data_IF_781126474572
#
_entry.id   IF_781126474572
#
_cell.length_a   1.000
_cell.length_b   1.000
_cell.length_c   1.000
_cell.angle_alpha   90.00
_cell.angle_beta   90.00
_cell.angle_gamma   90.00
#
_symmetry.space_group_name_H-M   'P 1'
#
loop_
_entity.id
_entity.type
_entity.pdbx_description
1 polymer ?
#
# COMPACT_ATOMS: atom_id res chain seq x y z
N UNK A 1 -14.93 2.33 7.68
CA UNK A 1 -14.50 1.24 6.85
C UNK A 1 -14.06 1.75 5.95
N UNK A 2 -12.86 1.69 4.76
CA UNK A 2 -11.73 2.16 4.18
C UNK A 2 -12.64 2.34 2.91
N UNK A 3 -13.72 1.38 2.60
CA UNK A 3 -14.57 1.23 1.18
C UNK A 3 -16.18 1.13 2.19
N UNK A 4 -17.34 2.34 1.26
CA UNK A 4 -18.44 2.04 1.72
C UNK A 4 -19.14 1.27 0.92
N UNK A 5 -19.69 -0.21 0.87
CA UNK A 5 -19.51 -1.05 -0.38
C UNK A 5 -21.59 -0.86 -0.09
N UNK A 6 -21.99 -0.28 0.79
CA UNK A 6 -23.19 -0.36 1.15
C UNK A 6 -23.87 1.15 0.33
N UNK A 7 -23.32 2.12 0.67
CA UNK A 7 -23.39 3.32 0.00
C UNK A 7 -22.96 3.26 -1.53
N UNK A 8 -22.48 2.36 -1.59
CA UNK A 8 -22.23 1.84 -3.53
C UNK A 8 -23.26 1.45 -3.96
N UNK A 9 -23.82 0.74 -3.70
CA UNK A 9 -24.79 -0.75 -3.82
C UNK A 9 -25.65 0.25 -4.20
N UNK A 10 -26.03 1.27 -2.83
CA UNK A 10 -27.25 2.22 -3.04
C UNK A 10 -26.98 3.00 -4.61
N UNK A 11 -25.99 3.59 -4.26
CA UNK A 11 -25.39 4.44 -5.47
C UNK A 11 -26.34 3.51 -7.18
N UNK A 12 -25.05 2.31 -6.78
CA UNK A 12 -25.40 1.47 -8.49
C UNK A 12 -26.88 1.02 -8.42
N UNK A 13 -27.90 1.26 -7.25
CA UNK A 13 -29.17 0.67 -8.04
C UNK A 13 -29.79 2.19 -8.37
N UNK A 14 -29.97 2.86 -7.38
CA UNK A 14 -30.18 4.28 -8.54
C UNK A 14 -29.61 4.90 -9.43
N UNK A 15 -28.57 4.35 -9.91
CA UNK A 15 -28.02 4.85 -11.59
C UNK A 15 -28.66 3.69 -12.08
N UNK A 16 -29.18 2.30 -11.70
CA UNK A 16 -30.05 1.60 -12.65
C UNK A 16 -31.15 2.62 -13.42
N UNK A 17 -31.75 2.71 -12.10
CA UNK A 17 -33.31 3.42 -12.09
C UNK A 17 -32.80 4.44 -13.33
N UNK A 18 -32.23 5.38 -12.97
CA UNK A 18 -31.84 6.29 -14.02
C UNK A 18 -31.52 5.96 -15.29
N UNK A 19 -30.96 4.72 -15.89
CA UNK A 19 -30.75 4.44 -17.25
C UNK A 19 -31.76 4.40 -17.91
N UNK A 20 -31.31 4.76 -19.15
CA UNK A 20 -31.97 4.53 -20.09
C UNK A 20 -32.13 3.02 -20.89
N UNK A 21 -32.05 2.16 -20.05
CA UNK A 21 -32.64 0.34 -20.49
C UNK A 21 -33.61 0.37 -20.48
N UNK A 22 -34.19 -0.61 -21.24
CA UNK A 22 -35.55 -1.38 -21.07
C UNK A 22 -36.22 -1.22 -19.67
N UNK A 23 -37.07 -1.63 -19.26
CA UNK A 23 -38.01 -1.82 -17.79
C UNK A 23 -37.36 -3.31 -18.04
N UNK A 24 -37.68 -4.50 -18.75
CA UNK A 24 -37.21 -6.14 -18.95
C UNK A 24 -36.14 -5.64 -18.52
N UNK A 25 -35.32 -5.25 -19.07
CA UNK A 25 -33.99 -5.36 -18.40
C UNK A 25 -33.32 -4.74 -17.46
N UNK A 26 -33.74 -3.60 -16.67
CA UNK A 26 -34.24 -3.09 -15.32
C UNK A 26 -34.65 -4.33 -14.09
N UNK A 27 -35.92 -4.74 -14.86
CA UNK A 27 -36.23 -5.77 -13.89
C UNK A 27 -35.30 -7.00 -13.95
N UNK A 28 -34.80 -7.59 -14.42
CA UNK A 28 -33.93 -9.20 -14.92
C UNK A 28 -32.67 -8.73 -14.05
N UNK A 29 -32.01 -7.56 -14.40
CA UNK A 29 -30.73 -7.23 -13.71
C UNK A 29 -31.92 -6.99 -12.05
N UNK A 30 -32.47 -6.67 -11.53
CA UNK A 30 -32.91 -5.84 -10.11
C UNK A 30 -33.46 -7.72 -9.63
N UNK A 31 -34.20 -8.21 -10.08
CA UNK A 31 -34.32 -9.34 -9.62
C UNK A 31 -33.12 -10.90 -9.61
N UNK A 32 -32.52 -10.50 -10.50
CA UNK A 32 -30.91 -11.29 -10.20
C UNK A 32 -29.76 -10.69 -9.16
N UNK A 33 -30.00 -9.38 -8.70
CA UNK A 33 -29.05 -8.55 -7.65
C UNK A 33 -29.92 -9.14 -6.58
N UNK A 34 -31.43 -9.32 -6.10
CA UNK A 34 -31.81 -10.26 -5.29
C UNK A 34 -31.64 -11.24 -5.13
N UNK A 35 -31.84 -12.21 -5.96
CA UNK A 35 -31.41 -13.71 -5.61
C UNK A 35 -30.38 -13.68 -5.20
N UNK A 36 -29.04 -12.82 -5.80
CA UNK A 36 -27.65 -12.88 -5.33
C UNK A 36 -27.94 -12.79 -3.53
N UNK A 37 -28.43 -11.34 -3.33
CA UNK A 37 -28.50 -11.32 -1.91
C UNK A 37 -28.84 -12.18 -1.08
N UNK A 38 -30.29 -13.10 -1.50
CA UNK A 38 -30.34 -14.23 -0.95
C UNK A 38 -29.74 -15.13 -0.33
N UNK A 39 -28.80 -15.69 -1.72
CA UNK A 39 -27.80 -16.23 -1.37
C UNK A 39 -26.91 -16.06 -0.72
N UNK A 40 -26.82 -15.25 -0.47
CA UNK A 40 -25.58 -14.51 0.54
C UNK A 40 -24.53 -13.82 0.42
N UNK A 41 -24.56 -13.29 -0.99
CA UNK A 41 -23.32 -12.64 -1.42
C UNK A 41 -23.33 -11.16 -0.68
N UNK A 42 -21.76 -11.16 -0.36
CA UNK A 42 -21.98 -9.40 0.34
C UNK A 42 -22.17 -8.21 -0.39
N UNK A 43 -22.11 -7.45 -0.25
CA UNK A 43 -22.76 -6.31 -0.67
C UNK A 43 -21.57 -5.64 -2.03
N UNK A 44 -20.82 -5.93 -1.79
CA UNK A 44 -18.92 -5.81 -3.02
C UNK A 44 -19.35 -6.46 -4.17
N UNK A 45 -19.67 -7.76 -3.73
CA UNK A 45 -20.15 -8.65 -4.86
C UNK A 45 -21.07 -8.16 -6.21
N UNK A 46 -22.04 -7.54 -4.84
CA UNK A 46 -23.56 -7.10 -5.69
C UNK A 46 -23.68 -5.60 -6.36
N UNK A 47 -22.81 -4.92 -5.95
CA UNK A 47 -22.48 -3.73 -6.30
C UNK A 47 -21.59 -3.94 -7.60
N UNK A 48 -21.04 -4.58 -7.72
CA UNK A 48 -19.59 -5.23 -9.21
C UNK A 48 -20.78 -6.10 -10.00
N UNK A 49 -21.86 -6.78 -9.37
CA UNK A 49 -22.58 -7.73 -10.19
C UNK A 49 -23.77 -6.88 -11.21
N UNK A 50 -24.37 -5.62 -10.35
CA UNK A 50 -25.05 -4.57 -10.86
C UNK A 50 -24.69 -3.90 -11.60
N UNK A 51 -23.22 -3.23 -11.57
CA UNK A 51 -22.48 -2.04 -12.44
C UNK A 51 -21.96 -2.70 -13.71
N UNK A 52 -21.75 -4.39 -13.56
CA UNK A 52 -21.05 -4.59 -14.72
C UNK A 52 -22.00 -4.92 -15.80
N UNK A 53 -23.94 -5.58 -14.86
CA UNK A 53 -24.83 -6.11 -16.06
C UNK A 53 -25.13 -4.56 -16.82
N UNK A 54 -25.24 -3.27 -16.17
CA UNK A 54 -26.08 -2.47 -16.61
C UNK A 54 -24.89 -1.69 -17.52
N UNK A 55 -23.84 -1.50 -17.58
CA UNK A 55 -22.74 -1.40 -18.35
C UNK A 55 -22.99 -1.88 -19.46
N UNK A 56 -23.24 -3.71 -19.29
CA UNK A 56 -22.92 -4.34 -20.78
C UNK A 56 -24.34 -3.96 -21.12
N UNK A 57 -25.99 -3.80 -20.56
CA UNK A 57 -26.89 -3.69 -20.85
C UNK A 57 -27.09 -2.21 -22.19
N UNK A 58 -26.38 -1.41 -21.36
CA UNK A 58 -25.66 0.02 -21.96
C UNK A 58 -25.12 -0.24 -23.52
N UNK A 59 -24.27 -0.74 -23.17
CA UNK A 59 -23.07 -0.64 -24.03
C UNK A 59 -23.59 -1.95 -25.57
N UNK A 60 -23.80 -2.87 -25.16
CA UNK A 60 -23.69 -3.90 -26.25
C UNK A 60 -24.78 -4.52 -26.54
N UNK A 61 -26.16 -4.47 -25.57
CA UNK A 61 -27.00 -5.33 -25.81
C UNK A 61 -28.24 -3.95 -26.39
N UNK A 62 -27.97 -2.91 -27.07
CA UNK A 62 -29.05 -1.72 -27.81
C UNK A 62 -30.60 -1.65 -27.24
N UNK A 63 -30.95 -2.45 -28.41
CA UNK A 63 -32.16 -2.84 -27.93
C UNK A 63 -32.85 -3.96 -27.31
N UNK A 64 -31.71 -4.72 -27.58
CA UNK A 64 -32.84 -6.51 -26.75
C UNK A 64 -32.53 -6.73 -25.55
N UNK A 65 -33.20 -7.54 -24.72
CA UNK A 65 -33.75 -7.79 -23.56
C UNK A 65 -32.70 -9.21 -23.21
N UNK A 66 -32.32 -8.93 -22.32
CA UNK A 66 -31.76 -10.22 -21.55
C UNK A 66 -32.39 -11.52 -21.60
N UNK A 67 -33.82 -11.54 -21.49
CA UNK A 67 -34.81 -12.44 -21.28
C UNK A 67 -35.15 -13.00 -23.13
N UNK A 68 -34.75 -12.21 -23.51
CA UNK A 68 -35.38 -12.52 -25.14
C UNK A 68 -33.68 -13.26 -25.86
N UNK A 69 -32.53 -12.87 -25.13
CA UNK A 69 -31.04 -12.99 -25.99
C UNK A 69 -30.98 -15.01 -26.59
N UNK A 70 -31.00 -15.28 -27.63
CA UNK A 70 -30.31 -16.42 -28.34
C UNK A 70 -29.17 -16.29 -28.16
N UNK A 71 -28.76 -17.85 -28.39
CA UNK A 71 -26.88 -18.14 -28.43
C UNK A 71 -26.38 -17.48 -29.19
N UNK A 72 -27.16 -16.78 -30.92
CA UNK A 72 -26.35 -16.00 -31.69
C UNK A 72 -26.28 -14.16 -31.30
N UNK A 73 -27.50 -13.93 -30.20
CA UNK A 73 -27.29 -12.83 -29.87
C UNK A 73 -26.23 -12.53 -28.79
N UNK A 74 -25.82 -13.64 -27.95
CA UNK A 74 -24.99 -13.77 -27.16
C UNK A 74 -23.49 -13.86 -27.40
N UNK A 75 -23.64 -14.98 -28.57
CA UNK A 75 -21.81 -14.48 -29.12
C UNK A 75 -21.46 -13.41 -29.79
N UNK A 76 -22.55 -12.62 -30.33
CA UNK A 76 -22.37 -11.07 -30.98
C UNK A 76 -22.04 -10.33 -29.79
N UNK A 77 -22.85 -10.19 -28.52
CA UNK A 77 -22.08 -9.85 -27.27
C UNK A 77 -21.01 -9.62 -26.34
N UNK A 78 -20.72 -11.03 -26.82
CA UNK A 78 -19.14 -11.44 -26.45
C UNK A 78 -18.11 -11.12 -27.14
N UNK A 79 -18.28 -11.54 -28.59
CA UNK A 79 -17.49 -11.14 -29.33
C UNK A 79 -16.84 -9.17 -29.54
N UNK A 80 -18.08 -8.60 -29.01
CA UNK A 80 -18.04 -6.66 -29.29
C UNK A 80 -17.22 -6.82 -27.76
N UNK A 81 -17.61 -7.48 -26.68
CA UNK A 81 -16.81 -7.69 -25.82
C UNK A 81 -14.92 -7.60 -25.63
N UNK A 82 -14.93 -8.77 -26.73
CA UNK A 82 -13.25 -9.27 -26.63
C UNK A 82 -12.60 -8.55 -27.86
N UNK A 83 -13.53 -7.54 -28.54
CA UNK A 83 -12.98 -6.78 -29.76
C UNK A 83 -12.80 -5.09 -29.54
N UNK A 84 -13.14 -5.35 -27.83
CA UNK A 84 -12.79 -3.63 -27.54
C UNK A 84 -11.68 -3.75 -26.88
N UNK A 85 -10.87 -2.65 -27.66
CA UNK A 85 -9.24 -2.37 -27.37
C UNK A 85 -9.25 -1.61 -26.11
N UNK A 86 -10.64 -0.64 -25.75
CA UNK A 86 -10.55 0.41 -24.82
C UNK A 86 -10.61 -0.38 -22.84
N UNK A 87 -10.68 -1.65 -23.53
CA UNK A 87 -10.35 -2.41 -22.13
C UNK A 87 -9.93 -4.10 -21.79
N UNK A 88 -9.30 -3.62 -20.39
CA UNK A 88 -8.45 -4.67 -19.90
C UNK A 88 -9.12 -6.08 -20.05
N UNK A 89 -8.19 -7.37 -20.20
CA UNK A 89 -8.81 -8.83 -20.64
C UNK A 89 -9.55 -9.15 -19.20
N UNK A 90 -8.72 -8.40 -18.29
CA UNK A 90 -9.50 -8.74 -16.74
C UNK A 90 -11.26 -8.39 -16.60
N UNK A 91 -11.09 -7.01 -17.26
CA UNK A 91 -12.53 -6.41 -17.43
C UNK A 91 -13.44 -7.30 -18.50
N UNK A 92 -12.87 -7.65 -19.33
CA UNK A 92 -13.67 -8.55 -20.57
C UNK A 92 -14.10 -9.68 -19.63
N UNK A 93 -13.54 -10.06 -18.84
CA UNK A 93 -13.24 -11.65 -18.32
C UNK A 93 -14.68 -11.52 -17.14
N UNK A 94 -14.71 -10.19 -16.41
CA UNK A 94 -15.54 -9.86 -15.41
C UNK A 94 -16.99 -9.69 -16.17
N UNK A 95 -16.68 -9.44 -17.23
CA UNK A 95 -18.18 -8.80 -17.99
C UNK A 95 -18.76 -10.29 -18.63
N UNK A 96 -17.70 -11.12 -18.67
CA UNK A 96 -18.76 -12.76 -19.45
C UNK A 96 -18.62 -13.61 -17.96
N UNK A 97 -18.32 -13.33 -17.20
CA UNK A 97 -18.55 -13.60 -16.10
C UNK A 97 -20.26 -13.59 -15.36
N UNK A 98 -20.19 -12.33 -15.32
CA UNK A 98 -21.41 -11.12 -15.11
C UNK A 98 -22.93 -11.69 -16.09
N UNK A 99 -22.59 -11.82 -17.67
CA UNK A 99 -23.86 -11.86 -18.31
C UNK A 99 -24.18 -13.27 -18.24
N UNK A 100 -22.82 -14.81 -18.01
CA UNK A 100 -23.17 -15.80 -18.19
C UNK A 100 -23.64 -15.98 -16.81
N UNK A 101 -23.68 -15.40 -15.23
CA UNK A 101 -24.69 -15.60 -14.59
C UNK A 101 -26.06 -15.15 -14.23
N UNK A 102 -26.16 -13.66 -15.27
CA UNK A 102 -27.71 -13.50 -15.54
C UNK A 102 -28.30 -14.64 -16.37
N UNK A 103 -27.83 -14.92 -17.19
CA UNK A 103 -28.56 -15.42 -18.05
C UNK A 103 -28.84 -16.64 -17.51
N UNK A 104 -27.77 -17.44 -16.95
CA UNK A 104 -28.24 -18.49 -16.18
C UNK A 104 -29.36 -18.85 -15.43
N UNK A 105 -29.09 -17.61 -14.61
CA UNK A 105 -30.34 -17.11 -13.69
C UNK A 105 -31.67 -17.14 -14.37
N UNK A 106 -31.75 -16.74 -15.79
CA UNK A 106 -32.65 -16.47 -16.45
C UNK A 106 -33.53 -17.66 -17.41
N UNK A 107 -32.48 -19.01 -16.86
CA UNK A 107 -32.89 -20.44 -17.21
C UNK A 107 -32.33 -20.59 -18.53
N UNK A 108 -31.18 -20.03 -19.11
CA UNK A 108 -30.80 -19.74 -20.29
C UNK A 108 -29.34 -20.33 -20.86
N UNK A 109 -29.08 -21.33 -19.78
CA UNK A 109 -27.70 -22.36 -19.84
C UNK A 109 -27.10 -22.61 -20.67
N UNK A 110 -28.11 -23.56 -21.93
CA UNK A 110 -27.66 -23.42 -23.36
C UNK A 110 -26.99 -22.89 -23.97
N UNK A 111 -26.95 -21.59 -23.75
CA UNK A 111 -26.54 -20.20 -24.47
C UNK A 111 -25.38 -19.73 -24.19
N UNK A 112 -24.96 -20.05 -22.90
CA UNK A 112 -24.22 -19.22 -22.39
C UNK A 112 -22.43 -20.39 -22.40
N UNK A 113 -23.14 -21.77 -21.50
CA UNK A 113 -22.21 -22.96 -22.14
C UNK A 113 -20.85 -23.06 -22.58
N UNK A 114 -20.73 -22.54 -23.36
CA UNK A 114 -19.69 -22.41 -23.63
C UNK A 114 -18.54 -20.92 -23.73
N UNK A 115 -18.99 -20.48 -22.90
CA UNK A 115 -18.23 -18.76 -22.58
C UNK A 115 -17.25 -19.63 -21.38
N UNK A 116 -16.10 -19.55 -21.70
CA UNK A 116 -14.80 -19.87 -21.00
C UNK A 116 -14.52 -18.63 -19.83
N UNK A 117 -14.85 -18.90 -18.52
CA UNK A 117 -14.78 -18.11 -17.29
C UNK A 117 -13.28 -18.43 -16.47
N UNK A 118 -12.72 -19.03 -17.14
CA UNK A 118 -11.40 -19.03 -16.84
C UNK A 118 -10.43 -17.83 -17.29
N UNK A 119 -9.36 -17.32 -16.97
CA UNK A 119 -8.96 -15.92 -16.84
C UNK A 119 -7.26 -16.39 -16.75
N UNK A 120 -6.35 -16.57 -17.14
CA UNK A 120 -5.14 -17.37 -17.05
C UNK A 120 -4.14 -15.23 -17.29
N UNK A 121 -3.95 -14.70 -15.90
CA UNK A 121 -3.26 -13.54 -16.13
C UNK A 121 -1.98 -13.94 -16.65
N UNK A 122 -1.23 -12.64 -17.16
CA UNK A 122 0.22 -12.61 -17.43
C UNK A 122 0.77 -12.56 -15.98
N UNK A 123 1.84 -13.37 -15.79
CA UNK A 123 2.53 -13.11 -14.37
C UNK A 123 2.91 -11.90 -14.54
N UNK A 124 2.84 -10.90 -13.75
CA UNK A 124 3.70 -9.93 -13.24
C UNK A 124 5.36 -9.76 -13.73
N UNK A 125 5.75 -9.06 -14.04
CA UNK A 125 6.94 -8.77 -14.75
C UNK A 125 7.37 -8.21 -13.41
N UNK A 126 9.00 -9.13 -13.00
CA UNK A 126 9.89 -8.32 -11.75
C UNK A 126 10.20 -6.58 -12.13
N UNK A 127 10.31 -6.25 -13.36
CA UNK A 127 10.45 -4.51 -13.40
C UNK A 127 9.05 -3.97 -12.87
N UNK A 128 8.04 -4.28 -12.79
CA UNK A 128 6.96 -3.65 -11.98
C UNK A 128 6.54 -3.87 -10.38
N UNK A 129 7.69 -4.42 -9.75
CA UNK A 129 7.99 -4.11 -8.70
C UNK A 129 8.62 -3.43 -7.57
N UNK A 130 8.70 -2.70 -6.69
CA UNK A 130 8.99 -2.00 -6.23
C UNK A 130 10.13 -2.31 -4.98
N UNK A 131 11.74 -1.86 -5.48
CA UNK A 131 13.13 -2.39 -4.64
C UNK A 131 12.67 -1.74 -3.16
N UNK A 132 13.85 -1.90 -2.63
CA UNK A 132 13.57 -1.54 -1.45
C UNK A 132 14.47 0.23 -0.81
N UNK A 133 15.26 0.53 -2.13
CA UNK A 133 15.47 1.41 -2.45
C UNK A 133 14.58 2.70 -3.12
N UNK A 134 13.74 2.19 -4.07
CA UNK A 134 12.23 2.91 -3.92
C UNK A 134 11.16 2.80 -2.93
N UNK A 135 11.31 2.18 -2.28
CA UNK A 135 10.38 2.16 -0.93
C UNK A 135 10.91 3.13 0.08
N UNK A 136 12.11 3.01 0.18
CA UNK A 136 13.01 4.20 1.14
C UNK A 136 12.75 6.09 0.79
N UNK A 137 12.88 5.76 -0.90
CA UNK A 137 12.47 7.05 -1.75
C UNK A 137 11.22 7.84 -1.61
N UNK A 138 10.08 6.42 -1.08
CA UNK A 138 8.87 6.70 -0.77
C UNK A 138 9.00 7.67 0.22
N UNK A 139 8.87 6.86 0.98
CA UNK A 139 9.33 7.37 2.55
C UNK A 139 10.01 8.23 3.25
N UNK A 140 10.97 8.86 2.41
CA UNK A 140 12.07 10.09 2.57
C UNK A 140 11.47 11.36 1.77
N UNK A 141 10.64 11.39 0.79
CA UNK A 141 9.96 12.32 -0.06
C UNK A 141 8.39 12.93 0.40
N UNK A 142 8.00 11.89 1.42
CA UNK A 142 6.45 12.26 2.06
C UNK A 142 7.21 13.29 3.10
N UNK A 143 6.59 14.03 3.39
CA UNK A 143 6.31 15.14 4.71
C UNK A 143 5.94 14.86 5.55
N UNK A 144 4.77 14.03 6.09
CA UNK A 144 4.28 14.15 7.01
C UNK A 144 5.02 12.63 7.88
N UNK A 145 4.52 12.75 9.00
CA UNK A 145 5.02 11.25 9.80
C UNK A 145 3.76 10.10 9.85
N UNK A 146 2.72 10.55 9.83
CA UNK A 146 1.68 10.16 9.22
C UNK A 146 2.09 9.22 7.84
N UNK A 147 2.05 10.01 6.90
CA UNK A 147 2.32 9.36 5.50
C UNK A 147 3.90 8.19 5.48
N UNK A 148 4.96 8.86 6.18
CA UNK A 148 6.04 7.99 6.24
C UNK A 148 5.55 6.53 7.11
N UNK A 149 4.72 6.61 8.39
CA UNK A 149 4.67 5.53 8.88
C UNK A 149 3.32 4.26 8.16
N UNK A 150 2.55 5.14 7.61
CA UNK A 150 1.59 4.74 6.49
C UNK A 150 2.74 3.32 5.49
N UNK A 151 3.55 4.10 5.02
CA UNK A 151 4.65 3.93 4.07
C UNK A 151 5.35 2.62 4.22
N UNK A 152 5.95 3.09 5.03
CA UNK A 152 6.72 2.00 5.88
C UNK A 152 6.06 0.82 6.41
N UNK A 153 4.64 0.75 7.14
CA UNK A 153 3.89 -0.17 7.66
C UNK A 153 3.30 -0.97 6.59
N UNK A 154 2.59 -0.52 5.12
CA UNK A 154 2.23 -0.91 4.04
C UNK A 154 3.29 -2.24 3.25
N UNK A 155 4.82 -1.32 3.44
CA UNK A 155 5.42 -2.12 2.58
C UNK A 155 6.13 -3.54 3.88
N UNK A 156 6.14 -2.88 4.96
CA UNK A 156 6.47 -3.93 5.24
C UNK A 156 5.81 -5.56 6.14
N UNK A 157 4.41 -5.01 6.00
CA UNK A 157 3.05 -5.94 6.61
C UNK A 157 3.00 -6.40 5.48
N UNK A 158 3.11 -6.13 4.42
CA UNK A 158 2.55 -6.66 3.01
C UNK A 158 1.06 -7.14 3.21
N UNK A 159 0.09 -5.92 4.10
CA UNK A 159 -1.07 -6.08 4.37
C UNK A 159 -2.22 -6.05 3.21
N UNK A 160 -3.02 -6.16 2.80
CA UNK A 160 -3.97 -5.62 2.32
C UNK A 160 -4.51 -4.26 2.22
N UNK A 161 -4.83 -3.16 1.75
CA UNK A 161 -5.26 -1.58 2.15
C UNK A 161 -6.49 -1.63 2.91
N UNK A 162 -7.52 -2.91 2.94
CA UNK A 162 -8.26 -3.07 3.94
C UNK A 162 -8.08 -3.60 5.19
N UNK A 163 -7.22 -4.22 5.60
CA UNK A 163 -6.27 -4.50 6.61
C UNK A 163 -5.61 -3.65 6.91
N UNK A 164 -4.44 -2.66 6.44
CA UNK A 164 -3.92 -1.61 7.65
C UNK A 164 -4.34 -0.47 7.49
N UNK A 165 -5.09 -0.20 6.25
CA UNK A 165 -6.39 1.30 6.25
C UNK A 165 -7.37 1.48 7.23
N UNK A 166 -7.60 0.07 8.04
CA UNK A 166 -9.17 0.33 8.89
C UNK A 166 -8.32 -0.12 10.66
N UNK A 167 -7.21 -0.01 10.69
CA UNK A 167 -6.33 0.06 11.84
C UNK A 167 -6.88 1.10 12.86
N UNK A 168 -6.87 0.67 13.98
CA UNK A 168 -6.95 1.96 15.45
C UNK A 168 -5.70 1.68 16.05
N UNK A 169 -5.63 2.95 16.77
CA UNK A 169 -4.53 2.66 17.82
C UNK A 169 -4.87 1.58 18.56
N UNK A 170 -5.66 0.78 19.21
CA UNK A 170 -5.52 -0.20 19.74
C UNK A 170 -5.03 -1.64 19.35
N UNK A 171 -5.06 -1.79 17.93
CA UNK A 171 -4.67 -2.68 16.82
C UNK A 171 -3.03 -2.95 17.05
N UNK A 172 -2.51 -1.59 17.39
CA UNK A 172 -1.21 -1.65 17.71
C UNK A 172 -0.48 -1.58 18.98
N UNK A 173 0.44 -2.18 19.23
CA UNK A 173 1.94 -2.74 20.38
C UNK A 173 2.96 -2.63 20.10
N UNK A 174 3.82 -2.11 21.00
CA UNK A 174 5.43 -1.93 20.83
C UNK A 174 5.96 -2.74 21.67
N UNK A 175 6.84 -3.61 21.75
CA UNK A 175 7.94 -4.47 23.04
C UNK A 175 8.75 -4.11 22.12
N UNK A 176 10.20 -5.17 22.90
CA UNK A 176 11.43 -4.37 22.19
C UNK A 176 11.94 -4.52 21.39
N UNK A 177 11.45 -5.25 20.36
CA UNK A 177 11.40 -5.56 18.80
C UNK A 177 11.31 -5.07 17.58
N UNK A 178 10.05 -3.86 18.19
CA UNK A 178 9.45 -3.12 17.57
C UNK A 178 7.89 -3.22 17.57
N UNK A 179 7.25 -3.39 16.21
CA UNK A 179 5.59 -3.24 17.06
C UNK A 179 4.84 -4.45 16.35
N UNK A 180 3.74 -5.02 17.15
CA UNK A 180 2.90 -5.48 16.57
C UNK A 180 1.56 -5.56 15.98
N UNK A 181 1.30 -5.62 14.87
CA UNK A 181 -0.30 -5.20 14.72
C UNK A 181 -1.10 -6.33 14.34
N UNK A 182 -2.50 -5.86 14.83
CA UNK A 182 -3.88 -7.18 14.74
C UNK A 182 -4.20 -6.80 14.11
N UNK A 183 -4.66 -7.63 12.40
CA UNK A 183 -5.08 -7.44 11.78
C UNK A 183 -6.27 -8.29 11.63
N UNK A 184 -7.56 -7.93 10.61
CA UNK A 184 -8.47 -8.26 10.65
C UNK A 184 -8.81 -8.90 9.05
N UNK A 185 -8.85 -9.91 8.49
CA UNK A 185 -8.81 -10.52 6.79
C UNK A 185 -9.81 -10.78 6.50
N UNK A 186 -10.38 -11.79 5.10
CA UNK A 186 -11.33 -12.50 4.84
C UNK A 186 -10.75 -13.89 5.35
N UNK A 187 -9.39 -13.96 5.51
CA UNK A 187 -8.82 -15.34 6.60
C UNK A 187 -8.38 -14.88 7.70
N UNK A 188 -9.68 -14.17 8.60
CA UNK A 188 -8.95 -14.13 9.84
C UNK A 188 -8.51 -13.25 10.20
N UNK A 189 -8.14 -13.15 11.87
CA UNK A 189 -7.43 -12.42 12.53
C UNK A 189 -6.05 -13.12 12.31
N UNK A 190 -4.69 -12.02 12.02
CA UNK A 190 -3.48 -12.56 12.68
C UNK A 190 -3.05 -11.44 13.05
N UNK A 191 -1.72 -11.92 13.43
CA UNK A 191 -0.47 -10.70 14.06
C UNK A 191 0.53 -10.57 13.45
N UNK A 192 0.98 -9.50 12.95
CA UNK A 192 2.13 -9.04 12.12
C UNK A 192 2.76 -7.94 12.54
N UNK A 193 4.02 -8.78 12.57
CA UNK A 193 5.66 -8.01 12.90
C UNK A 193 6.04 -7.23 12.15
N UNK A 194 6.58 -5.45 12.88
CA UNK A 194 6.69 -4.88 12.23
C UNK A 194 7.83 -4.06 12.90
N UNK A 195 9.22 -4.08 12.17
CA UNK A 195 10.52 -3.69 13.16
C UNK A 195 10.84 -2.69 12.44
N UNK A 196 11.17 -2.63 11.41
CA UNK A 196 11.95 -1.14 10.49
C UNK A 196 10.31 0.21 10.51
N UNK A 197 9.32 -0.53 10.17
CA UNK A 197 7.99 0.32 10.40
C UNK A 197 7.78 0.88 11.84
N UNK A 198 8.20 0.20 13.09
CA UNK A 198 7.93 0.99 14.32
C UNK A 198 8.62 2.04 14.61
N UNK A 199 9.93 2.63 14.29
CA UNK A 199 10.06 4.00 14.51
C UNK A 199 9.09 5.09 14.02
N UNK A 200 8.82 5.16 12.38
CA UNK A 200 8.03 5.55 12.23
C UNK A 200 6.37 5.87 12.43
N UNK A 201 5.86 4.18 12.49
CA UNK A 201 4.39 4.03 14.41
C UNK A 201 4.45 5.13 15.19
N UNK A 202 5.95 5.06 15.79
CA UNK A 202 6.12 5.40 17.41
C UNK A 202 6.08 7.07 17.12
N UNK A 203 6.70 7.85 15.90
CA UNK A 203 6.93 8.99 15.83
C UNK A 203 5.30 9.69 15.58
N UNK A 204 4.62 8.97 14.53
CA UNK A 204 3.17 9.17 13.91
C UNK A 204 2.54 9.47 15.50
N UNK A 205 2.35 8.24 16.55
CA UNK A 205 1.16 8.07 17.56
C UNK A 205 1.62 9.21 18.45
N UNK A 206 2.97 9.53 18.82
CA UNK A 206 3.62 10.69 19.66
C UNK A 206 2.81 11.82 19.40
N UNK A 207 2.58 12.21 18.14
CA UNK A 207 1.57 13.17 17.64
C UNK A 207 0.67 13.33 17.00
N UNK A 208 0.08 12.04 17.56
CA UNK A 208 -1.60 11.65 17.13
C UNK A 208 -2.62 12.13 17.64
N UNK A 209 -3.53 13.19 17.08
CA UNK A 209 -4.50 13.93 17.82
C UNK A 209 -5.58 13.07 18.81
N UNK A 210 -5.78 11.83 18.24
CA UNK A 210 -6.75 10.65 19.11
C UNK A 210 -5.87 9.30 19.60
N UNK A 211 -4.59 10.05 20.22
CA UNK A 211 -3.62 8.72 20.68
C UNK A 211 -4.18 8.10 22.07
N UNK A 212 -4.53 9.03 22.77
CA UNK A 212 -5.62 8.49 24.39
C UNK A 212 -6.89 7.48 23.91
N UNK A 213 -7.27 7.98 22.72
CA UNK A 213 -8.26 7.20 22.60
C UNK A 213 -8.16 5.75 21.57
N UNK A 214 -7.99 4.91 22.24
CA UNK A 214 -7.82 3.52 21.56
C UNK A 214 -8.71 2.66 20.25
N UNK A 215 -9.66 3.66 20.65
CA UNK A 215 -10.38 3.42 19.42
C UNK A 215 -10.70 4.13 18.06
N UNK A 216 -9.84 5.26 17.99
CA UNK A 216 -9.64 6.36 17.05
C UNK A 216 -9.15 5.28 16.17
N UNK A 217 -9.29 5.69 14.82
CA UNK A 217 -8.60 5.70 13.40
C UNK A 217 -6.90 5.36 13.64
N UNK A 218 -6.01 4.71 13.27
CA UNK A 218 -4.77 5.01 13.25
C UNK A 218 -4.33 5.99 12.06
N UNK A 219 -4.97 5.68 10.44
CA UNK A 219 -5.06 7.01 9.74
C UNK A 219 -6.16 7.89 9.82
N UNK A 220 -5.96 9.14 10.02
CA UNK A 220 -6.65 9.96 9.82
C UNK A 220 -6.13 11.11 8.99
N UNK A 221 -7.21 11.99 8.25
CA UNK A 221 -6.72 13.16 7.65
C UNK A 221 -6.69 14.11 8.24
N UNK A 222 -5.44 14.91 7.72
CA UNK A 222 -4.26 16.34 8.06
C UNK A 222 -4.42 17.19 7.17
N UNK A 223 -4.94 17.32 6.58
CA UNK A 223 -5.28 18.21 5.51
C UNK A 223 -6.60 19.22 5.86
N UNK A 224 -6.81 20.03 5.15
CA UNK A 224 -8.27 20.90 4.88
C UNK A 224 -9.84 19.92 5.09
N UNK A 225 -9.64 18.77 4.27
CA UNK A 225 -10.77 17.92 3.82
C UNK A 225 -10.52 17.24 4.92
N UNK A 226 -11.55 16.54 5.27
CA UNK A 226 -11.67 15.65 6.17
C UNK A 226 -10.72 15.34 7.42
N UNK A 227 -9.81 16.66 8.14
CA UNK A 227 -9.32 16.60 9.02
C UNK A 227 -9.88 16.02 10.51
N UNK A 228 -9.07 15.20 10.68
CA UNK A 228 -9.18 13.94 11.90
C UNK A 228 -10.45 12.84 11.73
N UNK A 229 -11.11 12.82 10.72
CA UNK A 229 -11.37 11.85 10.12
C UNK A 229 -10.80 10.33 9.44
N UNK A 230 -11.49 9.62 9.87
CA UNK A 230 -10.75 8.12 9.14
C UNK A 230 -10.46 8.75 7.43
N UNK A 231 -8.81 7.58 7.16
CA UNK A 231 -8.81 7.41 5.76
C UNK A 231 -9.63 7.18 5.02
N UNK A 232 -10.08 7.72 3.84
CA UNK A 232 -10.91 6.87 2.85
C UNK A 232 -9.90 6.51 1.90
N UNK A 233 -10.26 5.00 1.12
CA UNK A 233 -9.42 4.84 -0.16
C UNK A 233 -9.01 5.50 -0.91
N UNK A 234 -10.09 6.41 -1.51
CA UNK A 234 -9.38 7.68 -2.43
C UNK A 234 -8.36 8.77 -1.67
N UNK A 235 -8.18 8.69 -0.14
CA UNK A 235 -7.17 9.30 0.29
C UNK A 235 -5.67 8.78 0.16
N UNK A 236 -5.64 7.58 0.60
CA UNK A 236 -4.90 6.78 0.30
C UNK A 236 -4.04 7.05 -0.86
N UNK A 237 -5.19 6.37 -1.97
CA UNK A 237 -4.39 6.34 -3.38
C UNK A 237 -4.36 7.59 -3.27
N UNK A 238 -4.71 8.80 -3.23
CA UNK A 238 -4.01 9.96 -3.56
C UNK A 238 -2.64 10.67 -2.78
N UNK A 239 -2.37 10.35 -1.47
CA UNK A 239 -0.83 9.80 -0.98
C UNK A 239 -0.28 8.78 -1.45
N UNK A 240 -0.56 8.17 -1.99
CA UNK A 240 0.38 6.92 -3.03
C UNK A 240 1.13 7.72 -4.51
N UNK A 241 0.15 8.15 -4.69
CA UNK A 241 0.30 8.96 -6.32
C UNK A 241 1.14 10.38 -6.04
N UNK A 242 0.89 10.92 -5.05
CA UNK A 242 1.54 12.41 -4.22
C UNK A 242 3.00 11.78 -4.26
N UNK A 243 3.29 10.90 -3.82
CA UNK A 243 4.56 10.36 -3.07
C UNK A 243 5.31 9.41 -4.12
N UNK A 244 4.46 9.06 -4.96
CA UNK A 244 4.92 8.36 -6.34
C UNK A 244 5.74 9.42 -7.37
N UNK A 245 5.55 10.36 -7.58
CA UNK A 245 5.58 11.43 -8.54
C UNK A 245 6.26 12.54 -7.64
N UNK A 246 5.92 12.79 -6.49
CA UNK A 246 7.78 13.49 -5.93
C UNK A 246 8.58 12.43 -5.27
N UNK A 247 8.85 11.14 -5.67
CA UNK A 247 9.92 10.23 -5.88
C UNK A 247 10.15 10.14 -6.69
N UNK A 248 9.71 10.28 -8.41
CA UNK A 248 9.97 10.34 -10.08
C UNK A 248 10.11 9.01 -10.15
N UNK A 249 9.21 7.67 -9.72
CA UNK A 249 8.81 6.44 -9.42
C UNK A 249 8.34 6.18 -10.85
N UNK A 250 8.68 5.87 -12.07
CA UNK A 250 7.80 5.79 -13.20
C UNK A 250 6.86 4.33 -12.87
N UNK A 251 7.34 3.15 -12.15
CA UNK A 251 6.08 2.47 -11.74
C UNK A 251 5.14 2.63 -10.93
N UNK A 252 4.09 1.91 -11.25
CA UNK A 252 2.66 1.75 -10.67
C UNK A 252 2.96 2.03 -8.90
N UNK A 253 2.42 2.64 -7.99
CA UNK A 253 2.79 3.05 -6.54
C UNK A 253 0.76 2.79 -6.74
N UNK A 254 0.97 1.58 -6.13
CA UNK A 254 -0.57 1.63 -5.28
C UNK A 254 -0.36 0.37 -4.21
N UNK A 255 -1.65 0.12 -2.97
CA UNK A 255 -1.25 -0.81 -2.16
C UNK A 255 -1.14 -2.22 -2.67
N UNK A 256 -1.48 -2.81 -3.79
CA UNK A 256 -1.04 -3.91 -4.49
C UNK A 256 0.21 -4.22 -4.72
N UNK A 257 0.89 -3.43 -5.27
CA UNK A 257 2.09 -3.38 -5.65
C UNK A 257 2.85 -3.76 -4.25
N UNK A 258 2.99 -2.36 -3.57
CA UNK A 258 3.56 -2.35 -2.18
C UNK A 258 3.39 -4.34 -1.63
N UNK A 259 2.34 -4.71 -1.51
CA UNK A 259 2.40 -5.97 -1.18
C UNK A 259 2.76 -7.31 -2.34
N UNK A 260 2.65 -7.31 -3.32
CA UNK A 260 3.56 -7.68 -4.36
C UNK A 260 4.94 -7.79 -4.29
N UNK A 261 5.71 -6.82 -3.96
CA UNK A 261 6.69 -6.21 -3.99
C UNK A 261 7.36 -7.06 -2.49
N UNK A 262 7.00 -7.03 -1.66
CA UNK A 262 7.30 -7.50 -0.30
C UNK A 262 7.01 -8.73 -0.62
N UNK A 263 6.01 -9.55 -0.45
CA UNK A 263 5.57 -11.01 -1.13
C UNK A 263 6.61 -11.26 -1.87
N UNK A 264 7.31 -11.16 -2.85
CA UNK A 264 8.26 -11.41 -3.86
C UNK A 264 9.60 -11.51 -3.27
N UNK A 265 9.90 -10.39 -1.79
CA UNK A 265 11.27 -10.25 -1.38
C UNK A 265 11.26 -11.33 -0.02
N UNK A 266 10.31 -11.30 0.25
CA UNK A 266 10.04 -12.70 1.50
C UNK A 266 9.93 -14.20 0.58
N UNK A 267 9.81 -14.28 -0.44
CA UNK A 267 9.91 -15.16 -0.79
C UNK A 267 11.25 -15.98 -1.02
N UNK A 268 12.07 -15.12 -0.95
CA UNK A 268 13.62 -15.21 -0.98
C UNK A 268 13.64 -16.03 0.38
N UNK A 269 13.26 -15.45 1.58
CA UNK A 269 13.36 -16.12 2.71
C UNK A 269 12.96 -16.75 3.62
N UNK A 270 11.74 -16.99 3.83
CA UNK A 270 10.01 -17.62 4.06
C UNK A 270 9.61 -18.31 3.52
N UNK A 271 9.26 -19.55 3.99
CA UNK A 271 8.90 -21.14 3.51
C UNK A 271 7.34 -20.88 3.11
N UNK A 272 6.66 -21.26 2.14
CA UNK A 272 5.14 -21.04 1.84
C UNK A 272 4.50 -21.18 2.82
N UNK A 273 4.76 -22.01 4.25
CA UNK A 273 3.61 -21.40 5.22
C UNK A 273 3.70 -20.37 5.76
N UNK A 274 5.21 -19.97 6.19
CA UNK A 274 5.20 -19.04 6.64
C UNK A 274 4.87 -17.95 5.76
N UNK A 275 5.02 -17.74 4.70
CA UNK A 275 4.03 -16.91 3.71
C UNK A 275 2.70 -16.82 3.81
N UNK A 276 2.33 -18.00 3.89
CA UNK A 276 0.66 -17.92 3.93
C UNK A 276 0.33 -17.06 5.60
N UNK A 277 1.09 -17.76 6.28
CA UNK A 277 0.56 -17.10 8.02
C UNK A 277 0.99 -15.64 7.68
N UNK A 278 1.40 -14.69 7.35
CA UNK A 278 2.39 -13.60 7.54
C UNK A 278 1.69 -12.57 6.51
N UNK A 279 1.57 -12.88 5.37
CA UNK A 279 0.49 -12.43 4.24
C UNK A 279 -1.11 -12.73 4.13
N UNK A 280 -1.30 -13.31 5.33
CA UNK A 280 -2.94 -13.76 5.28
C UNK A 280 -3.53 -14.60 3.85
N UNK A 281 -2.90 -15.56 3.73
CA UNK A 281 -3.13 -16.44 2.41
C UNK A 281 -3.74 -18.12 3.59
N UNK A 282 -4.36 -18.56 2.98
CA UNK A 282 -5.18 -19.61 3.52
C UNK A 282 -3.65 -20.69 3.32
N UNK A 283 -3.50 -21.32 4.64
CA UNK A 283 -2.40 -22.21 4.24
C UNK A 283 -2.62 -23.21 3.33
N UNK A 284 -1.18 -23.83 2.46
CA UNK A 284 -1.47 -24.86 1.71
C UNK A 284 -2.22 -24.30 0.21
N UNK A 285 -2.29 -22.50 0.12
CA UNK A 285 -2.82 -21.72 -0.95
C UNK A 285 -1.40 -21.98 -2.29
N UNK A 286 -1.86 -21.68 -3.73
CA UNK A 286 -0.79 -21.68 -4.88
C UNK A 286 -0.09 -20.39 -4.58
N UNK A 287 -0.85 -19.52 -3.37
CA UNK A 287 -0.21 -18.21 -3.62
C UNK A 287 0.99 -17.98 -3.71
N UNK A 288 1.74 -18.78 -2.58
CA UNK A 288 2.59 -18.45 -2.51
C UNK A 288 3.91 -18.74 -3.59
N UNK A 289 3.24 -19.85 -4.38
CA UNK A 289 4.69 -20.54 -5.46
C UNK A 289 4.46 -19.35 -6.44
N UNK A 290 3.40 -19.06 -7.08
CA UNK A 290 3.61 -17.64 -7.53
C UNK A 290 4.70 -16.66 -7.96
N UNK A 291 5.79 -16.05 -6.25
CA UNK A 291 6.50 -15.87 -6.08
C UNK A 291 7.65 -16.30 -5.59
N UNK A 292 7.52 -17.76 -5.30
CA UNK A 292 8.84 -18.71 -5.21
C UNK A 292 9.49 -19.34 -6.40
N UNK A 293 8.62 -18.87 -7.45
CA UNK A 293 9.24 -19.25 -8.61
C UNK A 293 9.88 -17.93 -9.13
N UNK A 294 9.58 -16.79 -9.21
CA UNK A 294 9.96 -15.31 -9.36
C UNK A 294 11.56 -15.08 -8.68
N UNK A 295 11.51 -15.63 -7.37
CA UNK A 295 12.49 -15.50 -6.28
C UNK A 295 13.39 -16.19 -6.83
N UNK A 296 13.49 -17.54 -7.52
CA UNK A 296 14.31 -18.36 -8.21
C UNK A 296 15.21 -18.93 -6.59
N UNK A 297 14.18 -19.46 -5.79
CA UNK A 297 15.06 -20.30 -4.88
C UNK A 297 15.79 -21.45 -5.17
N UNK A 298 17.05 -20.65 -4.98
CA UNK A 298 18.40 -22.06 -5.34
C UNK A 298 18.21 -23.04 -4.39
N UNK A 299 17.65 -24.36 -5.18
CA UNK A 299 17.49 -26.09 -4.51
C UNK A 299 19.17 -25.86 -4.43
N UNK A 300 19.86 -25.65 -5.10
CA UNK A 300 21.34 -26.33 -4.73
C UNK A 300 21.49 -25.66 -3.75
N UNK A 301 21.24 -24.30 -3.29
CA UNK A 301 22.12 -23.63 -2.43
C UNK A 301 21.36 -24.00 -1.12
N UNK A 302 20.36 -24.73 -0.98
CA UNK A 302 19.43 -25.81 0.03
C UNK A 302 20.10 -27.10 0.24
N UNK A 303 20.57 -28.04 -0.92
CA UNK A 303 21.21 -29.35 -1.05
C UNK A 303 22.94 -29.36 -0.90
N UNK A 304 23.40 -28.11 -1.13
CA UNK A 304 24.97 -27.72 -0.92
C UNK A 304 25.17 -27.40 0.86
N UNK A 305 24.00 -26.35 1.28
CA UNK A 305 24.23 -26.70 3.23
C UNK A 305 23.82 -28.16 3.78
N UNK A 306 23.14 -28.83 2.85
CA UNK A 306 22.77 -29.73 3.83
C UNK A 306 23.90 -31.15 3.38
N UNK A 307 24.72 -30.66 2.69
CA UNK A 307 26.35 -31.64 2.34
C UNK A 307 26.67 -31.14 3.27
N UNK A 308 26.86 -29.62 4.27
CA UNK A 308 27.85 -29.13 5.04
C UNK A 308 28.71 -28.58 4.06
N UNK A 309 28.62 -27.89 3.19
CA UNK A 309 28.69 -26.82 2.42
C UNK A 309 28.73 -25.46 2.61
N UNK A 310 29.74 -24.67 2.87
CA UNK A 310 29.50 -23.26 3.21
C UNK A 310 29.18 -22.31 2.25
N UNK A 311 28.47 -22.15 1.95
CA UNK A 311 28.01 -21.11 0.37
C UNK A 311 28.39 -19.84 1.28
N UNK A 312 28.69 -18.91 0.70
CA UNK A 312 28.92 -17.96 1.16
C UNK A 312 27.61 -17.22 0.01
N UNK A 313 26.54 -17.41 0.39
CA UNK A 313 25.39 -16.86 0.47
C UNK A 313 25.82 -15.22 0.29
N UNK A 314 25.78 -14.78 -0.96
CA UNK A 314 25.49 -13.18 -0.58
C UNK A 314 24.14 -13.02 -0.23
N UNK A 315 23.88 -13.34 1.31
CA UNK A 315 23.26 -12.16 1.90
C UNK A 315 22.41 -11.26 1.80
N UNK A 316 22.03 -11.08 0.84
CA UNK A 316 21.36 -10.06 0.42
C UNK A 316 20.44 -9.01 1.56
N UNK A 317 21.45 -8.42 2.33
CA UNK A 317 21.13 -8.26 3.66
C UNK A 317 20.05 -6.75 3.60
N UNK A 318 19.07 -6.77 3.84
CA UNK A 318 17.59 -5.80 3.47
C UNK A 318 18.50 -4.29 3.85
N UNK A 319 17.85 -3.36 3.43
CA UNK A 319 18.44 -2.07 3.77
C UNK A 319 17.81 -1.46 4.43
N UNK A 320 16.56 -2.08 4.82
CA UNK A 320 15.40 -1.61 5.74
C UNK A 320 15.31 -1.87 7.01
N UNK A 321 16.66 -1.35 7.65
CA UNK A 321 17.51 -1.40 9.04
C UNK A 321 17.02 -0.41 10.12
N UNK A 322 17.02 -0.39 10.74
CA UNK A 322 16.72 0.91 12.07
C UNK A 322 18.49 1.02 12.46
N UNK A 323 18.68 2.15 12.42
CA UNK A 323 19.70 2.73 12.97
C UNK A 323 20.13 3.14 14.24
N UNK A 324 21.17 2.42 15.07
CA UNK A 324 21.02 2.53 16.12
C UNK A 324 22.21 3.70 16.15
N UNK A 325 22.20 4.84 17.01
CA UNK A 325 23.06 6.19 17.41
C UNK A 325 23.67 6.02 18.10
N UNK A 326 25.47 5.53 17.64
CA UNK A 326 27.11 5.65 18.46
C UNK A 326 27.06 6.36 19.56
N UNK A 327 26.44 7.52 19.69
CA UNK A 327 26.67 8.45 20.56
C UNK A 327 25.72 8.30 21.88
N UNK A 328 24.12 8.32 21.51
CA UNK A 328 23.21 8.10 22.92
C UNK A 328 22.39 6.83 22.75
N UNK A 329 22.56 5.78 21.73
CA UNK A 329 22.49 4.54 21.65
C UNK A 329 20.81 4.73 21.22
N UNK A 330 20.48 5.93 21.24
CA UNK A 330 18.94 5.64 20.38
C UNK A 330 18.50 5.21 18.76
N UNK A 331 17.41 4.56 19.08
CA UNK A 331 17.23 3.96 17.34
C UNK A 331 16.59 4.79 16.90
N UNK A 332 16.78 4.48 15.69
CA UNK A 332 17.08 5.46 14.55
C UNK A 332 15.96 5.38 13.03
N UNK A 333 15.08 5.98 12.54
CA UNK A 333 14.19 5.08 11.33
C UNK A 333 15.82 4.70 9.77
N UNK A 334 15.64 3.76 9.45
CA UNK A 334 16.62 3.56 8.02
C UNK A 334 16.59 4.73 7.05
N UNK A 335 15.53 5.55 7.09
CA UNK A 335 16.09 7.12 6.16
C UNK A 335 16.54 7.99 7.56
N UNK A 336 16.69 7.68 8.09
CA UNK A 336 17.33 9.01 9.06
C UNK A 336 18.14 9.08 8.65
N UNK A 337 18.43 10.88 8.22
CA UNK A 337 19.84 11.01 8.03
C UNK A 337 20.54 11.50 9.47
N UNK A 338 19.74 12.41 10.49
CA UNK A 338 20.89 12.28 11.77
C UNK A 338 19.64 11.52 13.06
N UNK A 339 20.79 11.67 14.14
CA UNK A 339 20.17 11.16 14.89
C UNK A 339 18.55 11.98 15.85
N UNK A 340 17.46 11.50 16.28
CA UNK A 340 16.02 12.63 16.14
C UNK A 340 16.51 12.78 18.05
N UNK A 341 17.07 12.43 18.82
CA UNK A 341 17.53 12.48 19.91
C UNK A 341 18.64 13.39 20.52
N UNK A 342 19.95 13.12 19.22
CA UNK A 342 21.46 13.93 20.27
C UNK A 342 21.54 15.07 18.86
N UNK A 343 21.10 14.77 17.83
CA UNK A 343 21.45 15.51 16.68
C UNK A 343 22.90 15.17 15.74
N UNK A 344 23.38 13.76 16.11
CA UNK A 344 24.53 12.93 15.54
C UNK A 344 24.31 12.56 14.30
N UNK A 345 24.71 13.20 13.12
CA UNK A 345 25.18 12.27 11.72
C UNK A 345 25.20 10.65 11.89
N UNK A 346 24.14 9.92 11.23
CA UNK A 346 23.94 8.38 11.28
C UNK A 346 24.81 7.54 10.24
N UNK A 347 25.11 8.61 9.15
CA UNK A 347 26.17 8.04 8.44
C UNK A 347 26.96 8.72 7.61
N UNK A 348 28.42 7.68 7.48
CA UNK A 348 29.49 8.53 6.26
C UNK A 348 29.25 9.57 5.39
N UNK A 349 28.49 9.54 4.59
CA UNK A 349 27.91 10.37 3.42
C UNK A 349 27.06 11.54 4.19
N UNK A 350 26.34 11.55 5.15
CA UNK A 350 25.46 12.57 5.73
C UNK A 350 27.08 13.43 6.88
N UNK A 351 27.64 12.64 7.27
CA UNK A 351 29.22 13.26 7.56
C UNK A 351 29.45 14.37 6.93
N UNK A 352 29.99 13.70 5.72
CA UNK A 352 30.64 14.37 4.42
C UNK A 352 29.54 15.82 4.11
N UNK A 353 28.15 15.60 3.81
CA UNK A 353 27.65 16.23 3.10
C UNK A 353 27.19 17.41 4.28
N UNK A 354 27.67 17.12 5.56
CA UNK A 354 27.48 18.40 6.94
C UNK A 354 28.90 19.16 7.05
N UNK A 355 29.93 18.48 6.91
CA UNK A 355 31.64 19.16 6.87
C UNK A 355 31.77 19.97 5.54
N UNK A 356 30.69 19.77 4.55
CA UNK A 356 30.88 20.31 3.19
C UNK A 356 29.80 21.86 3.22
N UNK A 357 29.03 21.40 3.97
CA UNK A 357 27.66 22.57 4.33
C UNK A 357 28.73 23.63 5.00
N UNK A 358 29.54 23.05 6.18
CA UNK A 358 29.97 23.55 6.97
C UNK A 358 30.91 24.52 6.65
N UNK A 359 31.78 24.26 6.03
CA UNK A 359 32.98 24.75 4.76
C UNK A 359 32.43 25.57 4.52
N UNK A 360 30.89 25.49 3.21
CA UNK A 360 30.53 26.52 2.53
C UNK A 360 29.90 27.46 3.28
N UNK A 361 29.06 27.63 4.20
CA UNK A 361 29.00 28.86 5.49
C UNK A 361 30.15 29.12 5.85
N UNK A 362 31.04 28.73 6.26
CA UNK A 362 32.29 29.54 6.02
C UNK A 362 32.71 30.04 5.44
N UNK A 363 33.25 29.75 4.61
CA UNK A 363 33.58 30.22 2.94
C UNK A 363 32.76 31.76 3.35
N UNK A 364 31.50 31.61 2.78
CA UNK A 364 30.16 32.61 2.56
C UNK A 364 30.47 33.30 3.70
N UNK A 365 30.91 33.22 5.40
CA UNK A 365 31.05 34.04 6.19
C UNK A 365 32.49 34.48 5.76
N UNK A 366 33.64 34.32 5.65
CA UNK A 366 35.09 34.79 5.47
C UNK A 366 34.68 35.61 4.03
N UNK A 367 33.40 35.40 3.45
CA UNK A 367 33.03 36.51 2.12
C UNK A 367 32.57 38.22 2.74
N UNK A 368 31.72 38.07 3.69
CA UNK A 368 31.14 38.51 4.39
C UNK A 368 31.95 39.44 5.18
N UNK A 369 33.15 38.58 5.56
CA UNK A 369 33.85 39.84 6.71
C UNK A 369 34.84 40.25 6.17
N UNK A 370 35.14 39.76 4.61
CA UNK A 370 35.69 40.58 3.38
C UNK A 370 35.25 41.91 2.99
N UNK A 371 34.09 41.97 3.33
CA UNK A 371 32.72 43.37 2.83
C UNK A 371 32.34 43.89 3.93
N UNK A 372 32.62 43.48 5.03
CA UNK A 372 32.52 44.32 6.17
C UNK A 372 33.09 43.83 7.77
N UNK A 373 34.19 44.25 8.05
CA UNK A 373 34.76 44.28 9.10
C UNK A 373 34.09 44.07 10.63
N UNK A 374 32.91 44.88 10.69
CA UNK A 374 32.26 44.99 11.46
C UNK A 374 31.15 43.55 11.97
N UNK A 375 31.49 42.68 11.19
CA UNK A 375 30.55 41.61 11.54
C UNK A 375 31.84 40.69 12.34
N UNK A 376 33.14 40.72 12.56
CA UNK A 376 34.17 40.64 13.32
C UNK A 376 33.82 41.10 14.85
N UNK A 377 33.38 42.23 15.36
CA UNK A 377 33.22 42.71 16.39
C UNK A 377 31.62 41.75 16.76
N UNK A 378 30.59 42.25 15.78
CA UNK A 378 29.30 41.58 15.85
C UNK A 378 29.43 39.80 16.80
N UNK A 379 30.43 38.98 16.17
CA UNK A 379 30.72 38.06 16.39
C UNK A 379 31.53 37.78 17.56
N UNK A 380 32.68 38.46 17.82
CA UNK A 380 33.11 38.23 19.27
C UNK A 380 31.79 38.34 20.41
N UNK A 381 31.19 39.80 20.37
CA UNK A 381 29.99 39.80 20.78
C UNK A 381 29.14 38.81 21.27
N UNK A 382 29.02 37.78 19.85
CA UNK A 382 28.14 37.02 20.32
C UNK A 382 29.10 35.31 20.81
N UNK A 383 30.07 35.28 20.36
CA UNK A 383 31.01 34.26 21.15
C UNK A 383 31.01 34.34 22.56
N UNK A 384 31.60 35.55 22.84
CA UNK A 384 31.58 36.03 24.54
C UNK A 384 30.20 35.60 25.18
N UNK A 385 28.67 36.08 24.70
CA UNK A 385 27.66 36.18 24.92
C UNK A 385 27.12 34.21 25.18
N UNK A 386 27.76 33.86 24.07
CA UNK A 386 27.36 32.40 23.70
C UNK A 386 28.29 31.29 25.40
N UNK A 387 28.97 32.10 25.12
CA UNK A 387 30.30 30.87 26.20
C UNK A 387 29.86 31.94 27.95
N UNK A 388 29.09 32.72 28.03
CA UNK A 388 28.23 32.77 29.27
C UNK A 388 27.30 31.90 29.85
N UNK A 389 26.55 31.46 28.40
CA UNK A 389 25.36 30.86 28.55
C UNK A 389 25.38 29.33 28.86
N UNK A 390 26.72 29.01 28.41
CA UNK A 390 27.28 27.70 28.73
C UNK A 390 27.45 27.84 30.46
N UNK A 391 28.63 29.00 30.69
CA UNK A 391 29.08 28.86 31.50
C UNK A 391 28.22 28.85 32.87
N UNK A 392 26.86 29.60 33.04
CA UNK A 392 25.75 29.48 33.96
C UNK A 392 24.94 28.58 33.85
N UNK A 393 24.79 27.38 32.67
CA UNK A 393 24.21 26.21 33.15
C UNK A 393 25.12 25.00 33.40
N UNK A 394 26.56 25.80 33.86
CA UNK A 394 27.01 24.29 34.92
C UNK A 394 27.48 24.61 36.38
N UNK A 395 27.22 25.75 36.67
CA UNK A 395 27.19 26.27 38.08
C UNK A 395 25.84 26.24 38.84
N UNK A 396 25.00 25.87 38.40
CA UNK A 396 23.63 26.08 37.99
C UNK A 396 23.09 24.55 38.31
N UNK A 397 23.88 23.38 39.23
CA UNK A 397 23.21 22.18 39.79
C UNK A 397 23.30 22.19 41.46
#
# INVERSE_FOLDING_TARGET
MIHDFKKRLEKARGALEESNLSEKNKDAIRAFILQCSADGLKEARLDKYLRTLRLIAERYCGTLNFEDMKKGEVVEIVSKIELEDKIGDWTKHDYKLALKKLLVFLGKDNEVSWIRTTYRGGNKLPDELLTEDEVMKLIEVAEHPRDKAFLAGLYESGCRISEIGNLKISDISFDNYGAVAIVSGKTGMRRVRLIFSAVYLASWLDIHPGRDNPKAPLWIGVGTVGKGEAMNYSAFRALLQRVAEKAAIKKKVNPHNFRHSRSTHLSKHLTEAQMDQYLGWVQGSKMPSIYVHLSGRDVDAALLKLQGEEIEEAKERTKLVKKNCVRCGTENAPTSKFCHRCGMALGLSTVIEQEEKNMQVMMQFFELIKEDTRVIDYMKTFLERTDRKVGEKVTGT
#
